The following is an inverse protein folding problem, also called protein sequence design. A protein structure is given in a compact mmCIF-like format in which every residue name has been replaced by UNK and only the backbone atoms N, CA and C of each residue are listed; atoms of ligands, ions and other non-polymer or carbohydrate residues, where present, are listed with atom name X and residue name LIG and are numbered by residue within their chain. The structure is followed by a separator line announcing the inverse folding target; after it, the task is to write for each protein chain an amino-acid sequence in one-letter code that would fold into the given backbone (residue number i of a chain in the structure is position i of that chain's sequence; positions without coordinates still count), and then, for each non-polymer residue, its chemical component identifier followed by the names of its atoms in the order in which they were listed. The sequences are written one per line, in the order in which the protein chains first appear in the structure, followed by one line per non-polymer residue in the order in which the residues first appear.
data_IF_313201765521
#
_entry.id   IF_313201765521
#
_cell.length_a   1.000
_cell.length_b   1.000
_cell.length_c   1.000
_cell.angle_alpha   90.00
_cell.angle_beta   90.00
_cell.angle_gamma   90.00
#
_symmetry.space_group_name_H-M   'P 1'
#
loop_
_entity.id
_entity.type
_entity.pdbx_description
1 polymer ?
#
# COMPACT_ATOMS: atom_id res chain seq x y z
N UNK A 1 -42.44 43.18 23.42
CA UNK A 1 -42.14 43.70 22.24
C UNK A 1 -41.03 44.42 21.46
N UNK A 2 -39.79 43.91 21.52
CA UNK A 2 -38.65 44.38 20.58
C UNK A 2 -37.85 43.03 20.08
N UNK A 3 -37.95 42.53 18.88
CA UNK A 3 -36.73 41.50 18.22
C UNK A 3 -35.26 42.14 17.97
N UNK A 4 -34.81 41.22 18.66
CA UNK A 4 -33.44 41.67 18.02
C UNK A 4 -32.71 40.72 17.41
N UNK A 5 -32.78 40.74 15.87
CA UNK A 5 -32.04 40.10 14.86
C UNK A 5 -30.52 40.15 15.00
N UNK A 6 -29.85 39.28 15.33
CA UNK A 6 -28.21 39.17 14.66
C UNK A 6 -27.82 38.71 13.46
N UNK A 7 -27.11 38.85 12.61
CA UNK A 7 -27.00 38.52 11.31
C UNK A 7 -25.48 37.23 11.91
N UNK A 8 -25.53 35.63 11.74
CA UNK A 8 -24.77 34.82 11.66
C UNK A 8 -23.96 35.37 10.33
N UNK A 9 -22.51 36.09 9.97
CA UNK A 9 -21.68 35.85 9.07
C UNK A 9 -21.62 34.71 8.87
N UNK A 10 -21.81 33.54 7.94
CA UNK A 10 -20.83 32.54 7.90
C UNK A 10 -19.79 33.54 6.74
N UNK A 11 -18.58 33.12 7.34
CA UNK A 11 -17.37 33.25 6.87
C UNK A 11 -16.90 32.09 6.02
N UNK A 12 -17.38 31.98 5.32
CA UNK A 12 -16.96 31.18 3.67
C UNK A 12 -15.42 31.52 3.30
N UNK A 13 -14.86 30.78 4.12
CA UNK A 13 -13.18 31.13 3.44
C UNK A 13 -13.01 29.73 2.53
N UNK A 14 -13.13 30.17 1.04
CA UNK A 14 -12.46 29.77 0.11
C UNK A 14 -11.25 30.31 -0.11
N UNK A 15 -10.33 29.49 0.31
CA UNK A 15 -8.61 29.54 0.54
C UNK A 15 -8.46 30.60 -1.29
N UNK A 16 -8.03 31.63 -1.08
CA UNK A 16 -7.44 32.42 -2.02
C UNK A 16 -6.16 31.79 -2.96
N UNK A 17 -6.59 31.13 -3.85
CA UNK A 17 -4.86 30.30 -4.80
C UNK A 17 -3.82 31.11 -4.65
N UNK A 18 -3.92 32.31 -4.88
CA UNK A 18 -3.36 33.43 -5.29
C UNK A 18 -2.16 33.52 -3.71
N UNK A 19 -2.91 33.50 -2.80
CA UNK A 19 -2.59 33.69 -1.44
C UNK A 19 -1.67 31.94 -0.86
N UNK A 20 -1.92 31.00 -1.36
CA UNK A 20 -1.74 29.85 -1.10
C UNK A 20 -0.01 29.99 -2.19
N UNK A 21 -0.16 30.53 -3.25
CA UNK A 21 1.15 30.78 -4.02
C UNK A 21 2.37 31.16 -3.29
N UNK A 22 2.04 32.77 -2.83
CA UNK A 22 2.77 33.25 -2.09
C UNK A 22 2.97 33.34 -0.55
N UNK A 23 2.50 32.31 0.01
CA UNK A 23 2.84 31.58 0.70
C UNK A 23 3.92 30.51 0.67
N UNK A 24 3.77 29.59 -0.87
CA UNK A 24 4.77 28.91 -1.01
C UNK A 24 6.00 30.02 -1.49
N UNK A 25 6.05 30.68 -1.83
CA UNK A 25 7.42 31.48 -2.37
C UNK A 25 7.92 31.65 -1.26
N UNK A 26 6.94 32.36 0.07
CA UNK A 26 7.54 32.82 1.08
C UNK A 26 8.21 31.48 1.89
N UNK A 27 7.82 30.57 1.79
CA UNK A 27 8.59 29.31 2.06
C UNK A 27 10.09 28.83 1.31
N UNK A 28 10.03 29.32 0.01
CA UNK A 28 11.22 28.67 -0.52
C UNK A 28 12.71 29.71 0.07
N UNK A 29 11.74 30.76 -0.06
CA UNK A 29 13.22 32.31 0.49
C UNK A 29 13.39 31.70 1.94
N UNK A 30 12.43 31.17 2.78
CA UNK A 30 13.20 30.90 3.98
C UNK A 30 13.54 29.41 4.38
N UNK A 31 13.32 28.65 3.37
CA UNK A 31 13.86 27.17 3.46
C UNK A 31 15.24 26.81 2.83
N UNK A 32 15.11 27.26 2.14
CA UNK A 32 17.17 27.51 0.96
C UNK A 32 18.08 27.36 2.29
N UNK A 33 17.44 27.71 3.35
CA UNK A 33 18.74 27.59 4.43
C UNK A 33 18.73 26.46 5.34
N UNK A 34 17.62 25.80 5.79
CA UNK A 34 17.28 25.21 6.26
C UNK A 34 17.71 23.31 5.90
N UNK A 35 17.81 22.16 6.57
CA UNK A 35 18.06 21.33 5.83
C UNK A 35 16.67 20.62 4.98
N UNK A 36 16.86 20.45 4.20
CA UNK A 36 15.45 19.55 3.44
C UNK A 36 14.40 19.31 3.60
N UNK A 37 15.05 18.03 4.67
CA UNK A 37 13.99 17.10 5.41
C UNK A 37 12.91 18.03 6.28
N UNK A 38 13.41 19.26 6.39
CA UNK A 38 12.46 20.21 7.31
C UNK A 38 11.64 21.11 6.55
N UNK A 39 11.61 20.96 4.96
CA UNK A 39 11.00 21.65 4.20
C UNK A 39 9.64 20.53 3.49
N UNK A 40 9.59 19.66 3.23
CA UNK A 40 8.44 19.03 2.89
C UNK A 40 7.62 19.26 3.88
N UNK A 41 7.44 18.68 5.42
CA UNK A 41 6.31 18.34 6.09
C UNK A 41 6.00 20.25 6.58
N UNK A 42 6.92 21.25 6.25
CA UNK A 42 6.48 22.50 6.08
C UNK A 42 5.52 23.10 5.04
N UNK A 43 6.09 22.72 3.96
CA UNK A 43 5.05 22.70 2.75
C UNK A 43 3.70 21.49 2.56
N UNK A 44 3.70 20.97 3.36
CA UNK A 44 2.74 19.79 3.37
C UNK A 44 1.21 20.82 4.74
N UNK A 45 2.06 21.46 5.91
CA UNK A 45 1.59 22.52 6.37
C UNK A 45 1.25 23.57 5.97
N UNK A 46 1.61 23.87 4.69
CA UNK A 46 0.77 25.17 3.96
C UNK A 46 -0.39 25.10 3.35
N UNK A 47 -0.54 23.21 2.19
CA UNK A 47 -1.85 23.15 1.71
C UNK A 47 -2.93 22.50 2.81
N UNK A 48 -2.82 22.44 4.31
CA UNK A 48 -4.12 21.73 4.83
C UNK A 48 -5.57 22.14 4.57
N UNK A 49 -5.62 22.70 3.73
CA UNK A 49 -7.47 22.51 2.87
C UNK A 49 -7.29 22.38 1.36
N UNK A 50 -6.09 22.44 0.72
CA UNK A 50 -6.01 22.24 -1.08
C UNK A 50 -5.70 21.22 -1.14
N UNK A 51 -5.93 20.41 -2.37
CA UNK A 51 -5.17 19.34 -2.84
C UNK A 51 -3.73 19.29 -2.91
N UNK A 52 -2.73 19.08 -1.71
CA UNK A 52 -1.32 19.05 -1.30
C UNK A 52 -0.84 18.57 -3.32
N UNK A 53 -1.50 17.80 -4.06
CA UNK A 53 -0.53 17.67 -5.26
C UNK A 53 -1.03 18.81 -6.12
N UNK A 54 -2.46 19.32 -6.27
CA UNK A 54 -2.82 20.54 -6.64
C UNK A 54 -1.91 21.78 -6.65
N UNK A 55 -1.89 22.01 -5.35
CA UNK A 55 -0.49 23.05 -5.38
C UNK A 55 1.29 22.74 -5.36
N UNK A 56 1.40 21.65 -5.71
CA UNK A 56 2.69 21.09 -5.75
C UNK A 56 2.30 21.23 -7.77
N UNK A 57 1.56 21.19 -8.23
CA UNK A 57 1.19 20.88 -9.67
C UNK A 57 0.83 22.92 -9.99
N UNK A 58 0.65 23.59 -9.47
CA UNK A 58 0.43 24.99 -9.56
C UNK A 58 1.27 25.81 -9.33
N UNK A 59 2.14 25.58 -8.54
CA UNK A 59 3.19 26.43 -7.72
C UNK A 59 4.57 25.85 -7.61
N UNK A 60 5.07 24.51 -7.46
CA UNK A 60 6.99 24.30 -7.43
C UNK A 60 6.60 23.84 -8.69
N UNK A 61 6.11 23.29 -9.78
CA UNK A 61 6.55 22.39 -11.00
C UNK A 61 6.99 23.46 -11.93
N UNK A 62 5.92 24.75 -11.47
CA UNK A 62 6.88 26.00 -12.82
C UNK A 62 8.50 26.33 -12.51
N UNK A 63 8.55 26.26 -11.14
CA UNK A 63 10.31 26.50 -10.83
C UNK A 63 11.33 25.66 -11.05
N UNK A 64 10.46 24.19 -11.42
CA UNK A 64 11.35 23.61 -12.01
C UNK A 64 11.70 23.54 -13.69
N UNK A 65 10.95 24.19 -14.44
CA UNK A 65 11.29 24.43 -15.64
C UNK A 65 11.97 25.45 -16.14
N UNK A 66 13.51 24.99 -16.83
CA UNK A 66 14.30 26.04 -17.54
C UNK A 66 13.96 27.50 -17.56
N UNK A 67 12.84 27.62 -18.31
CA UNK A 67 12.67 28.98 -18.90
C UNK A 67 12.54 30.19 -17.74
N UNK A 68 12.00 29.68 -16.68
CA UNK A 68 11.87 30.33 -15.41
C UNK A 68 12.47 30.99 -15.02
N UNK A 69 13.03 32.16 -14.69
CA UNK A 69 14.51 32.53 -14.19
C UNK A 69 14.29 32.41 -12.32
N UNK A 70 14.40 31.43 -11.81
CA UNK A 70 14.70 30.87 -10.56
C UNK A 70 15.67 30.58 -10.29
N UNK A 71 15.96 30.48 -8.79
CA UNK A 71 17.53 30.27 -8.41
C UNK A 71 17.89 28.68 -8.31
N UNK A 72 19.06 28.09 -8.13
CA UNK A 72 19.26 26.90 -8.20
C UNK A 72 18.81 26.62 -6.90
N UNK A 73 19.08 27.16 -6.05
CA UNK A 73 18.35 26.66 -4.70
C UNK A 73 17.36 26.19 -4.59
N UNK A 74 16.21 27.04 -5.04
CA UNK A 74 14.54 27.07 -5.07
C UNK A 74 14.61 25.72 -5.69
N UNK A 75 15.46 25.50 -6.91
CA UNK A 75 14.99 24.05 -7.91
C UNK A 75 15.30 22.99 -7.26
N UNK A 76 16.85 22.85 -6.56
CA UNK A 76 17.01 21.89 -5.40
C UNK A 76 16.06 21.72 -4.38
N UNK A 77 15.70 22.64 -3.47
CA UNK A 77 14.81 22.35 -2.98
C UNK A 77 13.22 22.02 -3.25
N UNK A 78 12.78 22.03 -4.24
CA UNK A 78 11.55 22.02 -4.70
C UNK A 78 11.30 20.49 -5.34
N UNK A 79 12.75 20.26 -6.10
CA UNK A 79 12.87 18.82 -6.68
C UNK A 79 12.76 18.14 -5.15
N UNK A 80 13.38 18.48 -4.22
CA UNK A 80 13.38 17.51 -2.53
C UNK A 80 12.21 17.54 -2.22
N UNK A 81 11.34 18.32 -2.51
CA UNK A 81 9.93 18.49 -1.96
C UNK A 81 8.86 17.73 -2.89
N UNK A 82 9.21 17.72 -4.01
CA UNK A 82 8.11 16.81 -4.94
C UNK A 82 8.45 15.15 -4.58
N UNK A 83 9.65 14.89 -4.38
CA UNK A 83 10.13 13.65 -4.08
C UNK A 83 9.73 13.11 -2.45
N UNK A 84 9.78 13.87 -1.81
CA UNK A 84 9.79 13.82 -0.11
C UNK A 84 8.14 13.43 0.23
N UNK A 85 7.18 14.45 -0.70
CA UNK A 85 5.56 13.97 -0.68
C UNK A 85 5.33 12.26 -0.74
N UNK A 86 6.54 11.51 -1.31
CA UNK A 86 6.14 10.58 -1.55
C UNK A 86 6.84 9.35 -0.86
N UNK A 87 8.18 9.93 -0.36
CA UNK A 87 8.99 9.20 0.47
C UNK A 87 8.70 7.91 1.01
N UNK A 88 7.48 7.79 1.69
CA UNK A 88 7.04 6.19 2.39
C UNK A 88 6.77 4.85 1.60
N UNK A 89 7.25 5.42 0.01
CA UNK A 89 6.58 4.67 -1.34
C UNK A 89 8.04 4.71 -2.39
N UNK A 90 8.02 3.72 -2.64
CA UNK A 90 8.87 3.44 -4.11
C UNK A 90 9.20 4.60 -5.39
N UNK A 91 10.27 5.45 -5.60
CA UNK A 91 10.05 6.08 -6.29
C UNK A 91 9.26 5.69 -7.48
N UNK A 92 9.05 4.79 -8.23
CA UNK A 92 8.48 4.24 -8.74
C UNK A 92 6.41 4.45 -9.32
N UNK A 93 6.22 4.31 -8.14
CA UNK A 93 4.84 5.22 -7.70
C UNK A 93 4.35 7.02 -7.20
N UNK A 94 5.76 7.54 -7.51
CA UNK A 94 6.03 9.01 -7.19
C UNK A 94 5.28 9.37 -8.64
N UNK A 95 3.75 10.18 -8.60
CA UNK A 95 3.23 10.89 -9.57
C UNK A 95 3.98 11.96 -10.77
N UNK A 96 5.73 12.69 -9.82
CA UNK A 96 5.91 13.53 -10.28
C UNK A 96 7.58 12.91 -10.54
N UNK A 97 7.81 11.62 -11.19
CA UNK A 97 8.94 10.83 -11.21
C UNK A 97 9.19 11.12 -12.99
N UNK A 98 8.00 11.10 -13.66
CA UNK A 98 8.57 11.81 -15.29
C UNK A 98 8.87 13.01 -15.25
N UNK A 99 8.24 13.69 -14.25
CA UNK A 99 8.92 15.22 -14.66
C UNK A 99 10.06 15.57 -13.89
N UNK A 100 10.64 15.12 -12.73
CA UNK A 100 11.94 15.20 -12.18
C UNK A 100 12.83 14.29 -13.39
N UNK A 101 12.48 13.70 -13.85
CA UNK A 101 13.20 13.00 -15.19
C UNK A 101 13.68 13.61 -16.62
N UNK A 102 12.78 13.91 -16.86
CA UNK A 102 12.62 15.20 -17.98
C UNK A 102 13.86 16.59 -17.54
N UNK A 103 13.56 16.66 -16.45
CA UNK A 103 13.88 17.70 -15.57
C UNK A 103 15.28 17.71 -15.58
N UNK A 104 15.77 16.02 -15.47
CA UNK A 104 17.31 15.45 -15.27
C UNK A 104 17.88 16.06 -16.49
N UNK A 105 17.47 15.09 -17.57
CA UNK A 105 17.69 15.20 -18.87
C UNK A 105 18.31 15.98 -19.90
N UNK A 106 16.97 17.53 -19.44
CA UNK A 106 17.36 18.76 -20.14
C UNK A 106 18.84 19.67 -19.02
N UNK A 107 18.73 19.34 -17.59
CA UNK A 107 20.05 19.67 -16.91
C UNK A 107 21.11 19.49 -17.02
N UNK A 108 20.92 17.77 -17.14
CA UNK A 108 22.29 17.45 -17.40
C UNK A 108 22.93 17.97 -19.26
N UNK A 109 21.49 17.59 -20.23
CA UNK A 109 21.93 18.10 -21.58
C UNK A 109 22.37 19.71 -21.52
N UNK A 110 22.77 20.42 -20.65
CA UNK A 110 22.93 21.60 -20.79
C UNK A 110 24.62 21.86 -19.76
N UNK A 111 24.87 20.67 -18.78
CA UNK A 111 26.10 20.36 -18.21
C UNK A 111 27.07 20.38 -19.18
N UNK A 112 26.40 19.29 -20.24
CA UNK A 112 26.94 18.38 -20.96
C UNK A 112 27.37 19.32 -21.97
N UNK A 113 26.76 20.18 -22.51
CA UNK A 113 27.23 21.21 -23.73
C UNK A 113 28.29 22.43 -23.06
N UNK A 114 28.28 22.88 -21.54
CA UNK A 114 29.23 23.86 -20.82
C UNK A 114 30.78 22.58 -20.44
N UNK A 115 30.92 21.35 -20.21
CA UNK A 115 31.42 20.80 -20.17
C UNK A 115 32.41 20.60 -21.65
N UNK A 116 32.01 20.49 -22.88
CA UNK A 116 32.20 20.24 -23.73
C UNK A 116 33.18 21.38 -24.36
N UNK A 117 32.63 22.98 -24.09
CA UNK A 117 33.22 24.39 -24.03
C UNK A 117 34.57 24.32 -23.04
N UNK A 118 34.96 22.91 -22.27
CA UNK A 118 35.79 22.99 -21.05
C UNK A 118 35.69 23.82 -19.96
N UNK A 119 34.01 24.11 -19.99
CA UNK A 119 33.64 24.95 -18.46
C UNK A 119 33.45 23.77 -17.42
N UNK A 120 32.74 24.23 -16.35
CA UNK A 120 32.08 23.67 -15.50
C UNK A 120 30.59 24.11 -15.28
N UNK A 121 29.70 23.53 -15.46
CA UNK A 121 28.42 23.87 -15.67
C UNK A 121 28.02 24.36 -14.07
N UNK A 122 27.28 25.57 -13.90
CA UNK A 122 26.90 25.80 -12.42
C UNK A 122 25.30 25.20 -11.96
N UNK A 123 24.63 24.74 -12.95
CA UNK A 123 23.48 23.62 -12.71
C UNK A 123 23.97 21.82 -12.48
N UNK A 124 25.10 21.81 -12.04
CA UNK A 124 25.42 20.51 -11.73
C UNK A 124 25.14 20.02 -10.61
N UNK A 125 25.33 20.65 -9.46
CA UNK A 125 24.29 20.11 -8.21
C UNK A 125 22.87 19.59 -8.66
N UNK A 126 22.35 20.55 -9.02
CA UNK A 126 20.74 20.10 -9.40
C UNK A 126 20.77 19.01 -10.38
N UNK A 127 21.76 18.18 -11.17
CA UNK A 127 22.08 17.24 -11.72
C UNK A 127 22.13 15.81 -10.94
N UNK A 128 23.18 16.22 -10.02
CA UNK A 128 22.78 15.41 -9.23
C UNK A 128 22.03 14.99 -8.04
N UNK A 129 21.67 15.96 -7.38
CA UNK A 129 20.13 15.95 -6.40
C UNK A 129 18.95 14.99 -7.22
N UNK A 130 18.95 15.47 -8.56
CA UNK A 130 18.13 14.43 -9.32
C UNK A 130 18.40 13.31 -9.69
N UNK A 131 19.36 13.22 -9.69
CA UNK A 131 20.04 11.70 -10.04
C UNK A 131 20.14 10.61 -8.66
N UNK A 132 20.18 11.85 -7.47
CA UNK A 132 19.73 10.70 -6.72
C UNK A 132 18.68 10.56 -5.84
N UNK A 133 17.85 11.62 -6.20
CA UNK A 133 16.23 10.98 -6.05
C UNK A 133 15.79 9.86 -7.00
N UNK A 134 15.59 9.96 -8.01
CA UNK A 134 15.82 8.93 -9.39
C UNK A 134 16.25 7.48 -9.34
N UNK A 135 17.35 7.46 -8.52
CA UNK A 135 18.22 6.30 -8.20
C UNK A 135 17.65 5.61 -6.83
N UNK A 136 16.57 6.27 -5.87
CA UNK A 136 15.92 6.00 -5.13
C UNK A 136 16.58 6.35 -3.60
N UNK A 137 17.87 7.24 -3.48
CA UNK A 137 18.44 7.62 -2.64
C UNK A 137 17.98 8.81 -2.20
N UNK A 138 17.15 9.20 -2.66
CA UNK A 138 16.50 10.72 -2.28
C UNK A 138 16.73 11.15 -0.92
N UNK A 139 16.49 10.14 0.17
CA UNK A 139 16.66 10.09 1.69
C UNK A 139 18.22 10.79 2.09
N UNK A 140 19.39 10.35 1.76
CA UNK A 140 20.74 11.29 1.47
C UNK A 140 20.51 12.49 1.39
N UNK A 141 19.59 13.40 0.79
CA UNK A 141 19.97 14.81 0.70
C UNK A 141 19.13 15.35 1.84
N UNK A 142 18.37 14.85 2.74
CA UNK A 142 17.54 15.38 3.65
C UNK A 142 18.21 16.17 4.45
N UNK A 143 18.95 15.63 5.24
CA UNK A 143 20.26 16.34 6.42
C UNK A 143 21.02 17.91 5.83
N UNK A 144 21.04 17.76 4.29
CA UNK A 144 21.83 18.95 3.52
C UNK A 144 20.87 20.24 3.29
N UNK A 145 21.24 21.36 3.35
CA UNK A 145 20.30 22.87 3.40
C UNK A 145 20.60 22.89 1.50
N UNK A 146 19.38 23.71 0.96
CA UNK A 146 19.96 23.89 -0.64
C UNK A 146 20.51 24.65 -1.16
N UNK A 147 21.06 25.62 -0.03
CA UNK A 147 22.08 26.50 -0.40
C UNK A 147 23.68 25.89 -0.29
N UNK A 148 23.81 25.08 0.80
CA UNK A 148 25.13 24.14 0.79
C UNK A 148 25.42 23.29 -0.53
N UNK A 149 24.12 22.47 -1.03
CA UNK A 149 24.30 21.76 -1.91
C UNK A 149 24.70 22.43 -2.99
N UNK A 150 23.81 23.74 -3.53
CA UNK A 150 23.86 24.55 -4.65
C UNK A 150 25.62 24.88 -4.59
N UNK A 151 26.22 25.34 -3.49
CA UNK A 151 27.57 25.80 -3.53
C UNK A 151 28.71 24.36 -3.86
N UNK A 152 28.09 23.72 -3.51
CA UNK A 152 29.19 22.68 -3.07
C UNK A 152 29.55 22.01 -4.18
N UNK A 153 30.85 21.61 -4.24
CA UNK A 153 31.48 21.46 -5.69
C UNK A 153 32.07 19.72 -5.52
N UNK A 154 31.31 19.78 -7.02
CA UNK A 154 30.92 17.88 -6.79
C UNK A 154 32.52 17.13 -7.31
N UNK A 155 33.07 16.41 -6.71
CA UNK A 155 33.78 15.48 -6.80
C UNK A 155 33.53 15.22 -8.59
N UNK A 156 34.79 15.43 -8.91
CA UNK A 156 35.06 14.67 -10.66
C UNK A 156 33.77 13.32 -10.99
N UNK A 157 33.96 12.34 -9.85
CA UNK A 157 32.45 11.10 -9.76
C UNK A 157 31.42 11.50 -10.15
N UNK A 158 30.93 12.76 -9.74
CA UNK A 158 29.59 12.88 -9.34
C UNK A 158 29.01 14.19 -10.64
N UNK A 159 30.14 14.03 -11.78
CA UNK A 159 29.94 15.70 -12.92
C UNK A 159 28.96 14.69 -13.56
N UNK A 160 28.34 15.85 -14.43
CA UNK A 160 26.95 15.44 -15.16
C UNK A 160 27.21 14.56 -16.18
N UNK A 161 28.59 14.49 -16.78
CA UNK A 161 29.25 13.56 -17.71
C UNK A 161 29.35 11.49 -17.36
N UNK A 162 29.07 11.84 -16.00
CA UNK A 162 28.83 10.14 -15.28
C UNK A 162 27.93 10.05 -14.40
N UNK A 163 26.83 10.64 -14.82
CA UNK A 163 25.66 10.74 -14.32
C UNK A 163 24.63 10.34 -15.17
N UNK A 164 24.57 8.69 -15.33
CA UNK A 164 23.46 8.62 -16.30
C UNK A 164 22.46 7.43 -15.94
N UNK A 165 21.08 7.70 -16.19
CA UNK A 165 19.94 6.81 -16.31
C UNK A 165 19.70 6.14 -17.13
N UNK A 166 18.71 4.91 -16.56
CA UNK A 166 18.56 3.78 -17.42
C UNK A 166 17.64 4.27 -18.49
N UNK A 167 17.40 4.44 -19.74
CA UNK A 167 16.18 5.46 -20.14
C UNK A 167 14.89 4.54 -19.84
N UNK A 168 15.59 3.10 -20.48
CA UNK A 168 14.33 2.29 -20.51
C UNK A 168 13.58 1.80 -18.92
N UNK A 169 14.06 2.14 -18.07
CA UNK A 169 12.73 2.51 -16.93
C UNK A 169 12.06 3.33 -16.64
N UNK A 170 12.29 4.24 -17.61
CA UNK A 170 11.45 5.58 -17.31
C UNK A 170 10.69 5.80 -18.08
N UNK A 171 10.45 5.39 -19.58
CA UNK A 171 10.11 5.03 -20.85
C UNK A 171 9.19 4.32 -20.64
N UNK A 172 8.79 3.25 -20.14
CA UNK A 172 7.33 2.35 -19.79
C UNK A 172 6.56 2.51 -19.16
N UNK A 173 6.16 3.37 -18.84
CA UNK A 173 5.41 4.79 -17.87
C UNK A 173 4.54 5.41 -18.71
N UNK A 174 5.25 6.12 -20.02
CA UNK A 174 4.48 7.35 -20.59
C UNK A 174 4.23 7.03 -21.98
N UNK A 175 4.91 5.35 -21.98
CA UNK A 175 3.87 5.10 -23.80
C UNK A 175 2.34 4.72 -23.48
N UNK A 176 1.73 5.37 -22.79
CA UNK A 176 -0.17 5.25 -22.56
C UNK A 176 -0.62 6.05 -23.61
N UNK A 177 0.36 7.33 -23.44
CA UNK A 177 -0.55 8.77 -23.83
C UNK A 177 0.50 9.15 -25.79
N UNK A 178 1.50 8.02 -25.84
CA UNK A 178 2.29 9.21 -26.97
C UNK A 178 1.89 8.57 -28.38
N UNK A 179 0.85 7.76 -28.58
CA UNK A 179 0.37 7.18 -29.87
C UNK A 179 -0.27 8.40 -30.89
N UNK A 180 -0.05 9.50 -30.46
CA UNK A 180 -1.25 10.58 -31.02
C UNK A 180 -0.33 11.16 -31.21
N UNK A 181 0.53 11.69 -31.72
CA UNK A 181 1.20 12.69 -32.43
C UNK A 181 3.11 12.39 -33.45
N UNK A 182 3.11 11.25 -33.92
CA UNK A 182 4.41 11.30 -34.20
C UNK A 182 3.61 11.02 -35.69
N UNK A 183 2.88 11.67 -36.78
CA UNK A 183 3.06 11.45 -37.81
C UNK A 183 4.05 11.88 -38.96
N UNK A 184 5.14 11.50 -39.19
CA UNK A 184 5.80 11.31 -40.22
C UNK A 184 5.71 10.80 -41.75
N UNK A 185 5.15 11.47 -42.78
CA UNK A 185 4.09 11.06 -43.74
C UNK A 185 5.41 10.52 -44.63
N UNK A 186 6.72 9.82 -44.79
CA UNK A 186 7.30 9.99 -45.60
C UNK A 186 8.33 8.62 -45.23
N UNK A 187 8.07 7.48 -44.12
CA UNK A 187 8.10 6.24 -44.52
C UNK A 187 6.94 5.36 -44.55
N UNK A 188 7.37 4.25 -45.87
CA UNK A 188 6.68 3.47 -46.33
C UNK A 188 6.98 1.95 -45.49
N UNK A 189 6.48 1.98 -44.12
CA UNK A 189 6.12 0.71 -43.36
C UNK A 189 5.32 -0.27 -44.18
N UNK A 190 6.49 -1.57 -44.41
CA UNK A 190 5.92 -2.78 -44.58
C UNK A 190 4.23 -2.86 -44.01
N UNK A 191 3.26 -3.56 -44.48
CA UNK A 191 2.16 -3.65 -44.12
C UNK A 191 2.17 -5.20 -42.82
N UNK A 192 2.45 -4.18 -41.63
CA UNK A 192 1.93 -5.48 -40.49
C UNK A 192 0.37 -5.48 -40.27
N UNK A 193 0.01 -6.46 -40.83
CA UNK A 193 -1.38 -6.82 -40.38
C UNK A 193 -1.50 -6.64 -38.91
N UNK A 194 -2.00 -5.12 -38.78
CA UNK A 194 -2.76 -4.72 -37.36
C UNK A 194 -3.91 -5.95 -37.15
N UNK A 195 -3.29 -6.47 -36.38
CA UNK A 195 -4.56 -7.49 -35.73
C UNK A 195 -5.73 -7.03 -35.27
N UNK A 196 -6.78 -7.35 -35.48
CA UNK A 196 -7.62 -6.40 -35.46
C UNK A 196 -8.27 -5.76 -34.24
N UNK A 197 -8.19 -4.21 -34.44
CA UNK A 197 -9.00 -3.61 -33.42
C UNK A 197 -9.89 -4.54 -32.52
N UNK A 198 -10.36 -5.34 -31.39
CA UNK A 198 -11.28 -6.23 -30.68
C UNK A 198 -12.24 -5.07 -30.63
N UNK A 199 -12.89 -4.82 -31.28
CA UNK A 199 -13.97 -4.23 -31.19
C UNK A 199 -15.10 -4.36 -29.87
N UNK A 200 -14.49 -3.37 -28.85
CA UNK A 200 -15.17 -4.01 -27.61
C UNK A 200 -16.42 -3.79 -27.49
N UNK A 201 -17.31 -4.85 -27.37
CA UNK A 201 -18.69 -5.01 -27.12
C UNK A 201 -19.24 -4.06 -25.93
N UNK A 202 -20.84 -3.54 -26.27
CA UNK A 202 -21.03 -2.89 -25.01
C UNK A 202 -21.42 -3.82 -23.85
N UNK A 203 -21.33 -4.88 -24.35
CA UNK A 203 -21.46 -6.38 -22.75
C UNK A 203 -20.31 -6.04 -22.27
N UNK A 204 -19.12 -6.21 -22.55
CA UNK A 204 -17.63 -6.22 -22.56
C UNK A 204 -17.41 -4.97 -21.78
N UNK A 205 -17.85 -3.71 -22.17
CA UNK A 205 -17.86 -2.79 -21.23
C UNK A 205 -18.29 -2.40 -19.86
N UNK A 206 -19.99 -2.87 -20.39
CA UNK A 206 -20.65 -2.96 -18.80
C UNK A 206 -20.31 -3.65 -17.76
N UNK A 207 -19.47 -5.22 -18.26
CA UNK A 207 -18.74 -6.45 -17.58
C UNK A 207 -17.60 -5.28 -16.54
N UNK A 208 -16.70 -5.06 -17.41
CA UNK A 208 -15.43 -4.23 -17.16
C UNK A 208 -15.76 -2.73 -15.99
N UNK A 209 -17.05 -2.12 -16.14
CA UNK A 209 -17.21 -1.27 -15.39
C UNK A 209 -17.65 -1.60 -14.05
N UNK A 210 -18.50 -3.00 -14.37
CA UNK A 210 -18.89 -3.71 -12.55
C UNK A 210 -17.59 -3.86 -12.05
N UNK A 211 -16.24 -4.85 -12.87
CA UNK A 211 -15.66 -5.22 -12.37
C UNK A 211 -14.82 -3.63 -11.41
N UNK A 212 -14.44 -2.67 -12.17
CA UNK A 212 -13.78 -1.47 -12.00
C UNK A 212 -14.70 -1.01 -10.67
N UNK A 213 -16.37 -0.84 -10.97
CA UNK A 213 -16.71 -0.23 -9.30
C UNK A 213 -16.78 -1.58 -8.39
N UNK A 214 -16.55 -2.84 -8.55
CA UNK A 214 -16.28 -3.45 -7.37
C UNK A 214 -14.86 -3.54 -6.99
N UNK A 215 -13.55 -3.57 -8.01
CA UNK A 215 -12.66 -3.02 -7.02
C UNK A 215 -12.23 -1.52 -6.48
N UNK A 216 -12.87 -0.96 -6.68
CA UNK A 216 -13.19 0.68 -5.66
C UNK A 216 -13.98 -0.04 -4.41
N UNK A 217 -15.19 -0.59 -4.26
CA UNK A 217 -15.82 -0.83 -3.00
C UNK A 217 -14.50 -2.01 -2.27
N UNK A 218 -13.87 -2.44 -2.98
CA UNK A 218 -12.79 -3.27 -2.61
C UNK A 218 -11.58 -2.84 -1.68
N UNK A 219 -11.22 -1.87 -2.53
CA UNK A 219 -10.03 -1.11 -1.95
C UNK A 219 -10.76 0.33 -0.84
N UNK A 220 -12.32 0.40 -0.88
CA UNK A 220 -12.82 0.93 0.42
C UNK A 220 -13.11 0.27 1.34
N UNK A 221 -13.28 -0.92 1.31
CA UNK A 221 -13.81 -2.12 2.05
C UNK A 221 -12.09 -1.80 3.33
N UNK A 222 -11.50 -1.69 2.73
CA UNK A 222 -9.80 -1.84 3.31
C UNK A 222 -9.87 -0.55 4.42
N UNK A 223 -10.72 0.38 4.58
CA UNK A 223 -10.92 1.30 5.67
C UNK A 223 -12.04 1.49 6.13
N UNK A 224 -12.75 1.18 5.53
CA UNK A 224 -14.23 1.23 6.57
C UNK A 224 -14.93 0.32 6.16
N UNK A 225 -16.23 0.01 7.11
CA UNK A 225 -17.13 -0.93 7.18
C UNK A 225 -17.83 -0.96 5.67
N UNK A 226 -18.35 -1.61 4.91
CA UNK A 226 -18.77 -1.62 4.00
C UNK A 226 -20.80 -1.91 4.16
N UNK A 227 -21.59 -1.14 3.29
CA UNK A 227 -22.55 -0.78 3.47
C UNK A 227 -23.35 -2.54 3.08
N UNK A 228 -24.55 -3.17 3.65
CA UNK A 228 -25.12 -4.24 2.80
C UNK A 228 -25.23 -4.20 1.42
N UNK A 229 -25.75 -3.04 0.98
CA UNK A 229 -25.76 -2.95 -0.43
C UNK A 229 -24.22 -2.66 -1.39
N UNK A 230 -23.69 -2.54 -1.07
CA UNK A 230 -22.44 -2.60 -1.41
C UNK A 230 -21.91 -3.89 -1.22
N UNK A 231 -22.02 -4.62 -0.39
CA UNK A 231 -21.85 -5.86 0.44
C UNK A 231 -22.20 -6.84 -0.79
N UNK A 232 -23.76 -6.72 -1.09
CA UNK A 232 -24.35 -7.53 -2.26
C UNK A 232 -24.32 -7.51 -3.48
N UNK A 233 -23.51 -6.16 -3.74
CA UNK A 233 -22.69 -5.87 -5.27
C UNK A 233 -21.64 -6.56 -5.70
N UNK A 234 -20.86 -5.95 -4.50
CA UNK A 234 -19.24 -6.59 -4.65
C UNK A 234 -19.11 -8.43 -4.66
N UNK A 235 -19.93 -9.22 -3.74
CA UNK A 235 -19.90 -10.73 -3.27
C UNK A 235 -19.97 -11.60 -4.57
N UNK A 236 -20.95 -11.46 -6.20
CA UNK A 236 -20.64 -12.11 -7.10
C UNK A 236 -19.34 -12.10 -7.94
N UNK A 237 -18.90 -10.82 -7.68
CA UNK A 237 -17.55 -10.32 -8.48
C UNK A 237 -16.11 -10.70 -7.99
N UNK A 238 -16.18 -11.01 -6.44
CA UNK A 238 -14.91 -11.24 -5.68
C UNK A 238 -14.40 -12.47 -6.51
N UNK A 239 -15.04 -13.90 -7.14
CA UNK A 239 -14.36 -14.61 -7.60
C UNK A 239 -13.40 -14.12 -8.93
N UNK A 240 -13.48 -12.95 -9.64
CA UNK A 240 -13.03 -12.37 -10.82
C UNK A 240 -12.38 -11.73 -10.13
N UNK A 241 -12.43 -10.93 -9.25
CA UNK A 241 -11.39 -10.02 -8.16
C UNK A 241 -10.43 -10.90 -7.65
N UNK A 242 -10.79 -11.71 -7.11
CA UNK A 242 -9.04 -13.32 -6.66
C UNK A 242 -8.34 -13.00 -7.89
N UNK A 243 -8.86 -13.18 -9.28
CA UNK A 243 -7.73 -13.68 -10.08
C UNK A 243 -7.05 -12.75 -10.34
N UNK A 244 -7.35 -11.05 -10.42
CA UNK A 244 -6.76 -10.04 -10.93
C UNK A 244 -5.12 -9.46 -9.96
N UNK A 245 -4.99 -10.37 -8.77
CA UNK A 245 -3.85 -10.07 -7.74
C UNK A 245 -4.07 -8.43 -7.46
N UNK A 246 -4.68 -7.99 -7.51
CA UNK A 246 -5.10 -6.61 -6.76
C UNK A 246 -4.99 -6.76 -5.29
N UNK A 247 -5.62 -7.56 -4.58
CA UNK A 247 -5.18 -7.64 -3.21
C UNK A 247 -4.31 -8.63 -2.84
N UNK A 248 -3.17 -7.45 -2.09
CA UNK A 248 -2.14 -8.29 -1.43
C UNK A 248 -2.26 -8.50 0.23
N UNK A 249 -1.06 -9.55 0.34
CA UNK A 249 -1.43 -10.31 1.56
C UNK A 249 -1.72 -9.17 2.51
N UNK A 250 -1.01 -8.12 2.96
CA UNK A 250 -1.17 -7.13 3.98
C UNK A 250 -2.51 -6.14 3.50
N UNK A 251 -3.34 -6.65 2.91
CA UNK A 251 -4.87 -5.93 2.74
C UNK A 251 -5.71 -7.07 3.68
N UNK A 252 -5.55 -7.76 3.89
CA UNK A 252 -6.47 -8.90 4.86
C UNK A 252 -6.62 -8.56 5.75
N UNK A 253 -5.85 -8.02 6.85
CA UNK A 253 -5.79 -7.63 7.96
C UNK A 253 -6.77 -6.35 8.10
N UNK A 254 -6.83 -5.01 7.66
CA UNK A 254 -7.98 -4.57 7.52
C UNK A 254 -8.85 -4.47 6.95
N UNK A 255 -9.17 -5.73 5.92
CA UNK A 255 -10.63 -6.41 5.36
C UNK A 255 -11.00 -7.33 6.51
N UNK A 256 -10.10 -8.04 7.03
CA UNK A 256 -10.57 -8.67 8.42
C UNK A 256 -11.45 -8.10 9.37
N UNK A 257 -10.73 -7.17 9.82
CA UNK A 257 -11.23 -6.25 10.86
C UNK A 257 -12.49 -5.16 10.95
N UNK A 258 -12.59 -4.57 9.65
CA UNK A 258 -14.17 -3.61 9.05
C UNK A 258 -15.02 -4.52 8.11
N UNK A 259 -14.81 -6.00 7.43
CA UNK A 259 -15.35 -6.81 6.80
C UNK A 259 -15.31 -8.25 7.01
N UNK A 260 -15.42 -8.52 8.17
CA UNK A 260 -15.08 -10.31 8.14
C UNK A 260 -16.20 -11.02 6.99
N UNK A 261 -16.91 -10.73 6.78
CA UNK A 261 -17.98 -11.60 5.75
C UNK A 261 -17.25 -11.74 4.35
N UNK A 262 -16.69 -10.42 4.50
CA UNK A 262 -16.04 -10.26 2.63
C UNK A 262 -14.68 -10.83 3.06
N UNK A 263 -14.34 -10.78 4.06
CA UNK A 263 -12.63 -11.28 4.15
C UNK A 263 -12.72 -12.40 4.24
N UNK A 264 -14.04 -13.61 4.85
CA UNK A 264 -13.86 -14.97 4.29
C UNK A 264 -14.91 -15.11 3.23
N UNK A 265 -15.40 -14.44 2.43
CA UNK A 265 -15.36 -14.71 0.99
C UNK A 265 -14.41 -14.56 0.10
N UNK A 266 -13.66 -13.73 0.06
CA UNK A 266 -12.62 -13.83 -0.66
C UNK A 266 -11.64 -14.74 -0.34
N UNK A 267 -10.74 -15.01 0.87
CA UNK A 267 -10.25 -15.94 1.03
C UNK A 267 -10.30 -16.91 0.53
N UNK A 268 -11.80 -17.41 0.43
CA UNK A 268 -12.28 -18.68 0.06
C UNK A 268 -12.36 -18.83 -1.37
N UNK A 269 -12.56 -17.38 -2.25
CA UNK A 269 -12.35 -17.91 -3.58
C UNK A 269 -11.08 -17.48 -3.92
N UNK A 270 -10.08 -17.31 -3.28
CA UNK A 270 -8.53 -17.05 -3.22
C UNK A 270 -7.83 -18.75 -3.33
N UNK A 271 -8.34 -19.15 -2.37
CA UNK A 271 -8.41 -20.58 -1.80
C UNK A 271 -8.91 -21.71 -3.12
N UNK A 272 -10.07 -21.06 -3.49
CA UNK A 272 -10.71 -22.43 -4.80
C UNK A 272 -9.57 -22.02 -5.95
N UNK A 273 -9.70 -20.54 -6.19
CA UNK A 273 -8.92 -20.39 -7.60
C UNK A 273 -7.42 -21.11 -7.20
N UNK A 274 -6.91 -21.10 -6.48
CA UNK A 274 -5.44 -21.81 -6.08
C UNK A 274 -5.69 -23.31 -6.11
N UNK A 275 -6.77 -23.85 -6.07
CA UNK A 275 -7.13 -25.37 -6.15
C UNK A 275 -7.73 -26.19 -7.45
N UNK A 276 -7.83 -25.09 -8.14
CA UNK A 276 -7.74 -25.77 -9.85
C UNK A 276 -6.86 -26.86 -10.04
N UNK A 277 -7.54 -27.21 -11.11
CA UNK A 277 -6.92 -29.13 -11.40
C UNK A 277 -5.46 -28.80 -11.66
N UNK A 278 -4.37 -29.16 -11.18
CA UNK A 278 -3.03 -28.80 -11.70
C UNK A 278 -3.42 -29.93 -13.05
N UNK A 279 -3.30 -29.32 -14.26
CA UNK A 279 -3.12 -30.15 -15.54
C UNK A 279 -1.90 -30.71 -14.79
N UNK A 280 -2.04 -32.42 -15.28
CA UNK A 280 -0.83 -33.28 -15.46
C UNK A 280 -0.16 -32.96 -16.29
N UNK A 281 0.57 -31.80 -16.20
CA UNK A 281 1.83 -31.42 -17.75
C UNK A 281 2.68 -31.62 -16.73
N UNK A 282 2.95 -33.08 -16.26
CA UNK A 282 4.42 -33.64 -15.94
C UNK A 282 5.33 -33.65 -17.16
N UNK A 283 5.09 -32.87 -18.03
CA UNK A 283 6.21 -33.27 -19.33
C UNK A 283 6.96 -31.67 -18.88
N UNK A 284 8.54 -32.16 -18.35
CA UNK A 284 9.62 -31.33 -18.67
C UNK A 284 9.74 -30.41 -19.86
N UNK A 285 9.46 -29.70 -19.74
CA UNK A 285 10.10 -28.99 -21.52
C UNK A 285 10.10 -26.73 -20.71
N UNK A 286 11.85 -27.38 -20.09
CA UNK A 286 11.98 -25.82 -19.43
C UNK A 286 12.06 -24.68 -20.43
N UNK A 287 11.19 -24.23 -21.25
CA UNK A 287 11.26 -23.66 -22.23
C UNK A 287 9.84 -22.88 -22.36
N UNK A 288 9.02 -22.53 -22.08
CA UNK A 288 8.09 -21.56 -21.84
C UNK A 288 7.91 -20.25 -20.86
N UNK A 289 8.43 -19.14 -20.81
CA UNK A 289 8.76 -18.12 -20.20
C UNK A 289 7.19 -17.35 -20.02
N UNK A 290 6.11 -18.30 -20.67
CA UNK A 290 4.65 -17.42 -20.31
C UNK A 290 4.17 -17.40 -18.61
N UNK A 291 4.39 -16.33 -17.89
CA UNK A 291 3.83 -16.79 -16.70
C UNK A 291 2.85 -16.98 -16.45
N UNK A 292 2.29 -18.07 -16.30
CA UNK A 292 1.40 -18.70 -15.86
C UNK A 292 0.62 -17.91 -14.35
N UNK A 293 -0.65 -17.07 -14.64
CA UNK A 293 -0.92 -16.00 -13.79
C UNK A 293 -1.95 -16.58 -12.80
N UNK A 294 -1.41 -17.88 -12.66
CA UNK A 294 -2.48 -17.88 -10.91
C UNK A 294 -1.80 -17.48 -9.83
N UNK A 295 -2.75 -17.31 -8.77
CA UNK A 295 -1.99 -15.92 -7.48
C UNK A 295 -1.50 -17.50 -6.64
N UNK A 296 -0.55 -17.61 -6.47
CA UNK A 296 0.00 -18.37 -5.28
C UNK A 296 -1.05 -18.10 -3.76
N UNK A 297 -1.62 -19.11 -3.36
CA UNK A 297 -2.25 -18.96 -2.05
C UNK A 297 -1.30 -18.97 -0.64
N UNK A 298 -0.03 -19.24 -1.24
CA UNK A 298 1.15 -19.09 0.13
C UNK A 298 0.99 -17.85 0.85
N UNK A 299 0.95 -16.93 -0.08
CA UNK A 299 1.40 -15.79 0.76
C UNK A 299 0.19 -15.25 1.56
N UNK A 300 -1.14 -15.80 1.10
CA UNK A 300 -2.06 -15.56 1.83
C UNK A 300 -2.64 -15.59 3.08
N UNK A 301 -2.15 -16.90 2.74
CA UNK A 301 -2.24 -18.20 3.95
C UNK A 301 -1.38 -17.64 5.35
N UNK A 302 -0.11 -17.50 5.08
CA UNK A 302 1.03 -16.41 5.77
C UNK A 302 0.63 -15.20 6.77
N UNK A 303 -0.46 -14.44 6.18
CA UNK A 303 -1.26 -13.38 6.29
C UNK A 303 -2.34 -14.06 7.12
N UNK A 304 -3.00 -14.96 7.01
CA UNK A 304 -3.90 -15.42 7.55
C UNK A 304 -3.60 -15.71 9.43
N UNK A 305 -2.22 -16.34 9.38
CA UNK A 305 -1.31 -16.73 10.80
C UNK A 305 -1.07 -15.23 10.96
N UNK A 306 -0.60 -13.91 10.38
CA UNK A 306 -0.76 -12.82 11.03
C UNK A 306 -1.75 -12.12 11.65
N UNK A 307 -3.30 -12.63 11.74
CA UNK A 307 -3.79 -11.31 11.88
C UNK A 307 -3.80 -11.84 13.92
N UNK A 308 -4.55 -10.64 14.18
CA UNK A 308 -4.61 -10.53 15.61
C UNK A 308 -5.82 -11.01 16.22
N UNK A 309 -5.43 -11.35 17.70
CA UNK A 309 -6.82 -11.73 17.91
C UNK A 309 -7.76 -11.25 18.10
N UNK A 310 -8.64 -11.16 17.40
CA UNK A 310 -9.94 -10.34 17.39
C UNK A 310 -11.02 -10.83 16.65
N UNK A 311 -12.50 -10.66 17.45
CA UNK A 311 -13.20 -11.38 17.25
C UNK A 311 -13.53 -11.56 15.46
N UNK A 312 -13.02 -10.77 14.68
CA UNK A 312 -13.23 -10.50 13.83
C UNK A 312 -12.36 -11.33 13.05
N UNK A 313 -11.04 -11.27 13.19
CA UNK A 313 -10.23 -12.78 12.72
C UNK A 313 -10.59 -13.91 13.29
N UNK A 314 -11.19 -14.06 14.20
CA UNK A 314 -11.73 -15.64 14.78
C UNK A 314 -13.31 -15.71 13.71
N UNK A 315 -14.05 -14.89 13.48
CA UNK A 315 -15.25 -15.28 12.64
C UNK A 315 -14.53 -15.58 11.50
N UNK A 316 -14.03 -15.04 10.82
CA UNK A 316 -13.29 -15.52 9.67
C UNK A 316 -12.82 -16.85 9.71
N UNK A 317 -11.30 -16.83 10.63
CA UNK A 317 -11.09 -18.38 10.31
C UNK A 317 -12.09 -19.25 10.78
N UNK A 318 -13.22 -18.92 11.86
CA UNK A 318 -14.07 -19.70 11.92
C UNK A 318 -15.12 -20.14 10.46
N UNK A 319 -15.26 -19.18 9.85
CA UNK A 319 -15.84 -19.76 8.94
C UNK A 319 -15.19 -20.10 7.61
N UNK A 320 -13.96 -20.29 7.75
CA UNK A 320 -13.09 -20.93 6.41
C UNK A 320 -12.96 -22.41 7.13
N UNK A 321 -12.55 -22.62 8.58
CA UNK A 321 -12.89 -23.80 9.28
C UNK A 321 -14.19 -24.84 8.85
N UNK A 322 -15.17 -24.07 8.53
CA UNK A 322 -16.58 -24.54 8.47
C UNK A 322 -16.64 -24.78 7.07
N UNK A 323 -16.16 -24.03 6.02
CA UNK A 323 -16.23 -23.91 4.45
C UNK A 323 -16.62 -25.18 3.84
N UNK A 324 -17.65 -25.46 3.15
CA UNK A 324 -18.40 -26.77 2.10
C UNK A 324 -17.24 -27.08 1.25
N UNK A 325 -16.12 -26.30 0.80
CA UNK A 325 -15.20 -26.75 -0.19
C UNK A 325 -13.98 -27.49 1.04
N UNK A 326 -14.00 -28.80 0.91
CA UNK A 326 -12.78 -29.51 1.26
C UNK A 326 -11.52 -28.84 1.10
N UNK A 327 -10.97 -28.46 0.39
CA UNK A 327 -9.68 -28.21 -0.23
C UNK A 327 -9.14 -26.80 0.85
N UNK A 328 -9.93 -26.06 0.32
CA UNK A 328 -9.72 -24.44 1.55
C UNK A 328 -9.68 -25.18 2.94
N UNK A 329 -10.74 -25.83 3.62
CA UNK A 329 -10.44 -26.55 4.75
C UNK A 329 -9.66 -27.50 5.12
N UNK A 330 -9.04 -27.93 4.20
CA UNK A 330 -7.65 -29.05 4.75
C UNK A 330 -6.73 -28.25 5.10
N UNK A 331 -6.51 -27.44 3.70
CA UNK A 331 -5.32 -26.46 3.70
C UNK A 331 -5.43 -25.00 5.23
N UNK A 332 -6.49 -24.41 5.47
CA UNK A 332 -6.60 -23.80 6.48
C UNK A 332 -6.56 -24.54 7.90
N UNK A 333 -6.92 -25.29 8.09
CA UNK A 333 -6.87 -26.82 8.81
C UNK A 333 -5.27 -26.92 9.32
N UNK A 334 -5.09 -27.36 8.10
CA UNK A 334 -3.26 -28.22 8.31
C UNK A 334 -2.16 -26.63 8.44
N UNK A 335 -2.10 -25.71 7.97
CA UNK A 335 -1.01 -24.94 7.40
C UNK A 335 -1.57 -23.64 7.63
N UNK A 336 -2.68 -23.26 8.81
CA UNK A 336 -2.93 -21.56 9.43
C UNK A 336 -3.19 -21.78 10.85
N UNK A 337 -4.09 -22.36 11.21
CA UNK A 337 -4.84 -23.16 12.08
C UNK A 337 -3.70 -23.10 13.33
N UNK A 338 -2.99 -23.72 13.27
CA UNK A 338 -1.81 -23.44 13.92
C UNK A 338 -0.91 -22.54 14.66
N UNK A 339 0.00 -22.41 13.32
CA UNK A 339 0.78 -20.97 13.14
C UNK A 339 0.06 -19.72 14.00
N UNK A 340 -1.39 -19.48 13.60
CA UNK A 340 -2.40 -18.55 14.10
C UNK A 340 -2.82 -18.12 15.21
N UNK A 341 -3.01 -19.71 16.14
CA UNK A 341 -3.05 -19.86 17.29
C UNK A 341 -2.21 -19.12 18.49
N UNK A 342 -0.59 -20.18 17.70
CA UNK A 342 0.94 -19.44 18.29
C UNK A 342 1.42 -18.04 18.01
N UNK A 343 1.09 -17.58 17.03
CA UNK A 343 0.86 -15.95 16.94
C UNK A 343 -0.16 -15.46 18.06
N UNK A 344 -1.05 -15.65 17.93
CA UNK A 344 -2.27 -15.18 18.93
C UNK A 344 -1.43 -15.41 20.30
N UNK A 345 -1.30 -16.25 20.66
CA UNK A 345 -0.90 -16.22 21.77
C UNK A 345 0.31 -15.26 21.99
N UNK A 346 1.46 -15.36 21.58
CA UNK A 346 2.62 -14.59 21.36
C UNK A 346 1.74 -13.13 21.25
N UNK A 347 0.89 -12.65 20.76
CA UNK A 347 0.59 -11.19 20.88
C UNK A 347 -0.58 -11.11 22.19
N UNK A 348 -0.49 -11.93 22.97
CA UNK A 348 -1.09 -11.61 23.91
C UNK A 348 -0.33 -11.73 24.97
N UNK A 349 0.83 -12.41 25.03
CA UNK A 349 2.18 -12.27 26.01
C UNK A 349 2.25 -11.14 25.55
N UNK A 350 2.79 -10.44 24.29
CA UNK A 350 3.37 -8.94 24.07
C UNK A 350 2.41 -7.90 25.01
N UNK A 351 0.90 -8.17 24.89
CA UNK A 351 -0.01 -6.93 25.61
C UNK A 351 -0.07 -6.78 27.22
N UNK A 352 0.10 -8.40 27.29
CA UNK A 352 -0.07 -8.18 28.81
C UNK A 352 1.45 -7.50 29.37
N UNK A 353 2.62 -7.83 29.08
CA UNK A 353 3.64 -6.73 28.99
C UNK A 353 3.71 -5.55 29.38
N UNK A 354 2.92 -4.95 27.71
CA UNK A 354 2.79 -3.51 27.30
C UNK A 354 1.64 -3.51 28.77
N UNK A 355 0.69 -3.76 29.68
CA UNK A 355 -0.02 -3.15 30.20
C UNK A 355 0.66 -3.88 31.61
N UNK A 356 1.19 -4.59 31.81
CA UNK A 356 1.93 -4.30 33.03
C UNK A 356 3.53 -3.47 33.40
N UNK A 357 3.63 -2.71 31.95
CA UNK A 357 4.97 -1.96 32.16
C UNK A 357 3.79 -0.35 32.01
N UNK A 358 2.93 -0.68 32.21
CA UNK A 358 2.21 1.02 32.31
C UNK A 358 1.97 1.52 31.05
N UNK A 359 2.04 0.97 29.64
CA UNK A 359 2.33 1.59 28.59
C UNK A 359 1.07 1.74 27.93
N UNK A 360 0.10 0.92 27.97
CA UNK A 360 -0.96 0.51 27.57
C UNK A 360 -2.23 1.06 28.83
N UNK A 361 -3.05 1.46 28.63
CA UNK A 361 -4.28 1.38 29.46
C UNK A 361 -5.21 0.61 29.11
N UNK A 362 -5.50 -0.18 27.98
CA UNK A 362 -6.70 -0.57 27.54
C UNK A 362 -6.09 -2.22 27.66
N UNK A 363 -7.81 -2.44 27.61
CA UNK A 363 -8.48 -3.80 28.11
C UNK A 363 -8.64 -5.11 27.19
N UNK A 364 -7.36 -4.65 26.10
CA UNK A 364 -7.30 -5.61 24.45
C UNK A 364 -6.73 -6.40 25.15
N UNK A 365 -5.77 -7.06 26.12
CA UNK A 365 -5.10 -8.80 27.08
C UNK A 365 -6.45 -9.06 27.28
N UNK A 366 -7.24 -8.30 27.65
CA UNK A 366 -8.27 -9.63 28.66
C UNK A 366 -9.54 -10.14 27.51
N UNK A 367 -9.67 -8.85 26.71
CA UNK A 367 -10.45 -9.11 25.36
C UNK A 367 -9.97 -10.37 24.73
N UNK A 368 -8.65 -10.01 24.60
CA UNK A 368 -8.21 -11.14 23.47
C UNK A 368 -7.99 -12.39 24.11
N UNK A 369 -8.08 -12.24 25.25
CA UNK A 369 -7.94 -13.63 26.39
C UNK A 369 -9.59 -14.47 26.18
N UNK A 370 -10.60 -13.35 26.20
CA UNK A 370 -11.37 -14.04 26.24
C UNK A 370 -12.20 -15.09 24.61
N UNK A 371 -12.12 -13.57 24.16
CA UNK A 371 -12.23 -14.14 22.81
C UNK A 371 -11.51 -15.47 21.98
N UNK A 372 -10.06 -15.52 22.42
CA UNK A 372 -9.50 -16.92 22.41
C UNK A 372 -10.05 -18.19 22.67
N UNK A 373 -10.12 -18.11 24.20
CA UNK A 373 -11.11 -18.98 25.02
C UNK A 373 -12.30 -19.33 23.93
N UNK A 374 -13.37 -18.44 23.47
CA UNK A 374 -14.75 -18.53 23.19
C UNK A 374 -14.11 -19.40 21.68
N UNK A 375 -13.23 -19.00 20.83
CA UNK A 375 -12.90 -19.61 19.63
C UNK A 375 -12.30 -20.92 20.10
N UNK A 376 -11.47 -21.32 20.87
CA UNK A 376 -11.15 -22.93 21.20
C UNK A 376 -12.84 -23.60 22.01
N UNK A 377 -13.26 -22.74 22.54
CA UNK A 377 -14.76 -23.02 22.90
C UNK A 377 -15.36 -23.84 21.26
N UNK A 378 -15.19 -23.03 20.30
CA UNK A 378 -15.99 -23.23 18.91
C UNK A 378 -15.13 -24.58 18.41
N UNK A 379 -14.25 -24.01 18.31
CA UNK A 379 -13.49 -25.80 17.63
C UNK A 379 -13.44 -26.97 18.16
N UNK A 380 -13.71 -26.89 19.63
CA UNK A 380 -14.29 -28.57 20.58
C UNK A 380 -15.79 -28.17 19.74
N UNK A 381 -16.75 -27.84 19.95
CA UNK A 381 -17.77 -27.73 19.16
C UNK A 381 -17.61 -28.66 17.85
N UNK A 382 -16.73 -28.25 17.06
CA UNK A 382 -16.89 -28.14 15.93
C UNK A 382 -16.69 -29.72 15.66
N UNK A 383 -15.83 -30.48 16.89
CA UNK A 383 -15.07 -31.58 16.90
C UNK A 383 -13.94 -31.52 15.94
N UNK A 384 -12.92 -30.52 16.21
CA UNK A 384 -12.00 -29.80 15.46
C UNK A 384 -10.85 -30.33 16.41
N UNK A 385 -11.05 -30.00 17.54
CA UNK A 385 -10.45 -30.60 18.50
C UNK A 385 -10.86 -31.42 19.71
N UNK A 386 -10.44 -32.73 19.71
CA UNK A 386 -10.91 -33.88 20.90
C UNK A 386 -9.91 -33.61 22.11
N UNK A 387 -11.17 -32.87 22.96
CA UNK A 387 -11.03 -32.82 24.64
C UNK A 387 -10.34 -33.80 25.49
N UNK A 388 -10.79 -35.16 24.76
CA UNK A 388 -9.96 -36.43 25.65
C UNK A 388 -8.38 -36.34 25.47
N UNK A 389 -8.06 -36.17 23.44
CA UNK A 389 -6.88 -36.18 23.52
C UNK A 389 -5.95 -35.31 24.12
N UNK A 390 -4.81 -35.57 24.63
CA UNK A 390 -3.69 -34.64 25.62
C UNK A 390 -3.09 -34.31 24.24
N UNK A 391 -2.71 -34.78 22.98
CA UNK A 391 -2.38 -34.35 22.16
C UNK A 391 -2.27 -33.13 21.90
N UNK A 392 -4.22 -33.13 21.32
CA UNK A 392 -4.87 -31.90 20.86
C UNK A 392 -5.12 -30.65 21.72
N UNK A 393 -5.34 -30.99 23.44
CA UNK A 393 -5.99 -30.61 24.51
C UNK A 393 -4.90 -29.80 25.11
N UNK A 394 -3.53 -30.26 25.23
CA UNK A 394 -2.24 -29.53 26.02
C UNK A 394 -2.29 -28.20 26.21
N UNK A 395 -2.37 -27.91 24.97
CA UNK A 395 -1.50 -26.22 24.69
C UNK A 395 -3.04 -25.42 25.03
N UNK A 396 -3.85 -25.93 24.94
CA UNK A 396 -5.38 -24.91 25.57
C UNK A 396 -5.44 -25.26 26.69
N UNK A 397 -5.11 -26.21 27.78
CA UNK A 397 -5.28 -26.56 28.86
C UNK A 397 -4.54 -25.74 30.06
N UNK A 398 -3.23 -25.73 28.94
CA UNK A 398 -1.70 -25.13 29.55
C UNK A 398 -2.08 -23.51 29.90
N UNK A 399 -2.85 -23.19 28.66
CA UNK A 399 -2.87 -21.70 28.28
C UNK A 399 -4.52 -21.50 29.43
N UNK A 400 -5.41 -21.93 29.31
CA UNK A 400 -6.58 -21.78 29.94
C UNK A 400 -5.69 -21.71 31.85
N UNK A 401 -5.39 -22.58 32.07
CA UNK A 401 -4.79 -22.92 33.59
C UNK A 401 -4.20 -21.51 33.76
N UNK A 402 -2.92 -21.06 32.61
CA UNK A 402 -2.38 -19.86 33.09
C UNK A 402 -3.53 -18.42 33.50
N UNK A 403 -4.22 -18.60 32.97
CA UNK A 403 -5.00 -17.03 32.62
C UNK A 403 -6.65 -17.62 33.46
N UNK A 404 -6.40 -18.71 34.25
CA UNK A 404 -7.86 -19.13 34.82
C UNK A 404 -8.66 -17.56 35.75
N UNK A 405 -7.77 -16.84 35.99
CA UNK A 405 -8.72 -15.16 36.07
C UNK A 405 -9.42 -14.56 35.56
N UNK A 406 -9.39 -15.46 34.19
CA UNK A 406 -10.70 -14.96 33.76
C UNK A 406 -11.71 -15.90 33.36
N UNK A 407 -13.01 -15.26 33.17
CA UNK A 407 -13.65 -16.37 33.63
C UNK A 407 -13.77 -17.35 32.28
N UNK A 408 -13.87 -17.20 31.24
CA UNK A 408 -14.05 -18.03 29.76
C UNK A 408 -12.72 -18.54 29.90
N UNK A 409 -11.55 -18.49 30.69
CA UNK A 409 -10.21 -19.49 30.64
C UNK A 409 -10.90 -20.51 31.66
N UNK A 410 -11.24 -20.17 32.87
CA UNK A 410 -11.62 -21.20 34.28
C UNK A 410 -12.63 -21.78 33.45
N UNK A 411 -14.15 -21.72 32.53
CA UNK A 411 -14.39 -22.05 31.85
C UNK A 411 -14.10 -23.70 30.48
N UNK A 412 -13.75 -22.83 30.20
CA UNK A 412 -12.95 -23.61 29.23
C UNK A 412 -11.97 -24.91 29.12
N UNK A 413 -11.47 -24.77 30.74
CA UNK A 413 -10.27 -25.27 31.42
C UNK A 413 -11.36 -26.35 32.35
N UNK A 414 -12.44 -26.05 32.57
CA UNK A 414 -13.29 -27.08 33.24
C UNK A 414 -14.05 -28.46 32.09
N UNK A 415 -14.17 -27.61 31.04
CA UNK A 415 -14.87 -28.15 29.56
C UNK A 415 -13.44 -29.24 29.41
N UNK A 416 -12.35 -29.07 28.97
CA UNK A 416 -11.47 -29.93 28.75
C UNK A 416 -11.19 -30.89 29.61
N UNK A 417 -11.05 -30.47 31.44
CA UNK A 417 -11.19 -31.42 32.54
C UNK A 417 -12.05 -32.33 32.21
N UNK A 418 -13.22 -31.97 32.07
CA UNK A 418 -14.51 -33.17 31.86
C UNK A 418 -14.30 -33.84 31.19
N UNK A 419 -13.83 -33.50 29.53
CA UNK A 419 -14.12 -34.25 28.53
C UNK A 419 -12.85 -35.26 28.71
N UNK A 420 -11.72 -35.44 30.03
CA UNK A 420 -10.75 -36.32 30.15
C UNK A 420 -11.52 -37.19 31.02
N UNK A 421 -12.29 -36.90 31.81
CA UNK A 421 -13.00 -37.62 32.71
C UNK A 421 -14.03 -38.77 32.05
N UNK A 422 -14.23 -38.69 31.01
CA UNK A 422 -15.76 -39.37 30.32
C UNK A 422 -14.96 -40.42 29.73
N UNK A 423 -13.88 -41.31 29.87
CA UNK A 423 -13.01 -42.35 29.21
C UNK A 423 -12.57 -42.97 30.18
#
# INVERSE_FOLDING_TARGET
MHSVHSPLGTMSTAADPDGARAAVSHLLDRASSYPCSAAAPAFARLAHSTSTFQLALDALLPVLDPPTPCELTDRILVAFILFALYAPHPITINPFKSVLFVTFAKEREQALAVAAAGGIAPNEPLVWVLWKILKGDGDDIGPYSPSALARSLLPPNFRATKLILDDALYHTGSDLDDVTYSYDPRAPTPAREYDSARLVTREEDARNEAIAHAMRLLLAARVRVLSLAEQRQLTPLLPALAATALITPPDLAPLAAHNPALAYALCSALLAAASGPASDSASASESDMGASTHPNPVPFLAALTALPPTLASFDVLGRLLSDPAPAARVRVRGDVLGPFVANAIEWLARAEREERAGRVADDRFAVGVQHLCRFYGALIKRGLVDPASDADSAAMAHFSLRHARFEEANALYRALALGRGEV
#
